data_IF_106695559087
#
_entry.id   IF_106695559087
#
_cell.length_a   1.000
_cell.length_b   1.000
_cell.length_c   1.000
_cell.angle_alpha   90.00
_cell.angle_beta   90.00
_cell.angle_gamma   90.00
#
_symmetry.space_group_name_H-M   'P 1'
#
loop_
_entity.id
_entity.type
_entity.pdbx_description
1 polymer ?
#
# COMPACT_ATOMS: atom_id res chain seq x y z
N UNK A 1 -6.54 12.30 -14.42
CA UNK A 1 -5.40 11.76 -15.85
C UNK A 1 -4.36 10.70 -15.35
N UNK A 2 -4.54 10.43 -14.22
CA UNK A 2 -3.28 9.03 -14.22
C UNK A 2 -4.21 7.93 -13.95
N UNK A 3 -5.22 7.63 -12.99
CA UNK A 3 -5.75 6.26 -12.35
C UNK A 3 -6.16 5.97 -13.58
N UNK A 4 -6.84 6.49 -15.26
CA UNK A 4 -7.17 5.47 -16.36
C UNK A 4 -5.48 4.80 -16.99
N UNK A 5 -4.68 5.72 -16.57
CA UNK A 5 -3.25 5.21 -17.17
C UNK A 5 -2.70 3.99 -16.34
N UNK A 6 -2.85 3.73 -14.89
CA UNK A 6 -2.60 2.36 -14.38
C UNK A 6 -3.08 1.27 -14.41
N UNK A 7 -2.58 0.15 -14.74
CA UNK A 7 -3.84 -0.88 -15.28
C UNK A 7 -4.30 -1.44 -13.95
N UNK A 8 -5.67 -2.09 -13.96
CA UNK A 8 -6.23 -2.98 -13.02
C UNK A 8 -5.97 -4.30 -13.08
N UNK A 9 -5.34 -4.35 -11.48
CA UNK A 9 -4.88 -5.92 -11.24
C UNK A 9 -4.94 -6.75 -12.28
N UNK A 10 -4.65 -7.69 -12.70
CA UNK A 10 -4.89 -9.11 -13.64
C UNK A 10 -3.69 -9.96 -13.49
N UNK A 11 -3.38 -10.61 -14.30
CA UNK A 11 -2.25 -11.59 -14.71
C UNK A 11 -1.25 -11.26 -14.61
N UNK A 12 -0.72 -10.02 -14.49
CA UNK A 12 0.12 -9.25 -14.35
C UNK A 12 1.68 -9.52 -13.33
N UNK A 13 0.94 -10.25 -12.14
CA UNK A 13 2.04 -10.87 -11.38
C UNK A 13 2.31 -12.12 -11.30
N UNK A 14 3.39 -12.40 -11.00
CA UNK A 14 4.15 -13.78 -11.20
C UNK A 14 3.78 -14.54 -10.04
N UNK A 15 2.92 -15.55 -10.16
CA UNK A 15 2.23 -16.45 -8.51
C UNK A 15 3.41 -17.09 -7.99
N UNK A 16 3.55 -17.11 -6.58
CA UNK A 16 4.84 -18.14 -6.23
C UNK A 16 6.04 -16.63 -5.96
N UNK A 17 6.10 -15.70 -6.25
CA UNK A 17 7.01 -15.12 -6.11
C UNK A 17 6.63 -13.88 -5.14
N UNK A 18 8.21 -13.63 -4.54
CA UNK A 18 8.38 -12.26 -3.72
C UNK A 18 8.37 -11.18 -4.32
N UNK A 19 7.91 -10.10 -3.68
CA UNK A 19 7.99 -8.60 -4.24
C UNK A 19 6.81 -8.30 -4.87
N UNK A 20 5.69 -9.32 -4.90
CA UNK A 20 4.38 -8.09 -5.52
C UNK A 20 4.00 -7.70 -3.67
N UNK A 21 3.57 -6.80 -3.78
CA UNK A 21 2.91 -5.90 -2.18
C UNK A 21 1.73 -5.41 -2.87
N UNK A 22 0.83 -5.53 -1.73
CA UNK A 22 -0.67 -4.66 -1.97
C UNK A 22 -0.29 -3.87 -0.76
N UNK A 23 -0.45 -2.58 -1.55
CA UNK A 23 -0.50 -1.58 0.51
C UNK A 23 -1.85 -0.55 0.43
N UNK A 24 -2.04 -0.49 1.34
CA UNK A 24 -3.01 0.14 1.97
C UNK A 24 -2.77 1.31 3.09
N UNK A 25 -3.63 2.60 3.27
CA UNK A 25 -3.87 3.57 4.84
C UNK A 25 -4.52 3.19 5.64
N UNK A 26 -4.59 3.12 6.84
CA UNK A 26 -5.55 2.90 7.61
C UNK A 26 -5.38 4.36 8.27
N UNK A 27 -6.71 5.15 8.79
CA UNK A 27 -6.70 6.30 9.86
C UNK A 27 -6.61 5.49 10.91
N UNK A 28 -5.65 5.90 12.02
CA UNK A 28 -5.89 5.27 13.75
C UNK A 28 -6.76 6.33 14.03
N UNK A 29 -7.76 6.65 14.45
CA UNK A 29 -8.34 7.57 14.45
C UNK A 29 -9.82 7.20 15.86
N UNK A 30 -9.83 6.61 16.49
CA UNK A 30 -10.64 5.67 17.49
C UNK A 30 -12.54 5.82 16.84
N UNK A 31 -12.51 6.09 15.83
CA UNK A 31 -13.72 6.53 15.02
C UNK A 31 -14.21 7.59 15.03
N UNK A 32 -12.73 8.29 15.02
CA UNK A 32 -13.43 10.02 14.84
C UNK A 32 -12.52 10.80 14.07
N UNK A 33 -12.47 11.16 13.26
CA UNK A 33 -12.27 11.87 11.95
C UNK A 33 -11.49 13.48 12.44
N UNK A 34 -12.33 13.66 13.33
CA UNK A 34 -11.71 14.70 14.18
C UNK A 34 -10.54 15.24 14.87
N UNK A 35 -9.82 16.29 14.38
CA UNK A 35 -8.24 16.46 14.54
C UNK A 35 -7.59 15.74 14.04
N UNK A 36 -6.67 15.77 14.72
CA UNK A 36 -4.56 15.35 14.25
C UNK A 36 -5.05 13.29 14.74
N UNK A 37 -5.01 12.83 13.54
CA UNK A 37 -4.51 11.15 14.12
C UNK A 37 -3.18 10.89 13.41
N UNK A 38 -2.57 9.66 13.76
CA UNK A 38 -1.98 9.25 12.70
C UNK A 38 -2.31 8.45 11.70
N UNK A 39 -2.02 8.33 10.92
CA UNK A 39 -2.14 7.14 9.49
C UNK A 39 -0.99 5.87 9.33
N UNK A 40 -1.51 5.04 9.46
CA UNK A 40 -0.68 4.06 8.86
C UNK A 40 -0.69 3.61 7.73
N UNK A 41 0.42 3.57 6.88
CA UNK A 41 0.81 2.65 5.42
C UNK A 41 1.27 1.55 5.83
N UNK A 42 0.49 0.11 5.19
CA UNK A 42 0.86 -1.16 5.50
C UNK A 42 0.95 -1.70 4.03
N UNK A 43 1.83 -2.69 3.40
CA UNK A 43 2.39 -3.51 2.74
C UNK A 43 2.49 -5.02 2.89
N UNK A 44 1.65 -5.85 2.09
CA UNK A 44 1.97 -7.47 2.13
C UNK A 44 2.14 -8.26 1.18
N UNK A 45 3.22 -8.58 1.17
CA UNK A 45 3.55 -9.25 -0.12
C UNK A 45 2.78 -10.44 -0.37
N UNK A 46 2.06 -10.95 -1.18
CA UNK A 46 1.49 -11.71 -1.80
C UNK A 46 1.52 -13.34 -1.70
N UNK A 47 2.96 -13.40 -2.04
CA UNK A 47 3.53 -14.65 -2.07
C UNK A 47 3.86 -15.46 -0.13
N UNK A 48 4.62 -14.25 0.38
CA UNK A 48 5.46 -14.55 1.37
C UNK A 48 4.16 -14.16 2.16
N UNK A 49 3.72 -13.51 2.55
CA UNK A 49 2.70 -12.93 3.55
C UNK A 49 3.63 -11.70 4.27
N UNK A 50 4.33 -11.86 3.95
CA UNK A 50 5.80 -10.55 4.54
C UNK A 50 4.64 -9.09 4.25
N UNK A 51 4.89 -8.77 5.82
CA UNK A 51 4.02 -7.34 6.42
C UNK A 51 5.34 -6.56 6.76
N UNK A 52 5.02 -4.92 5.79
CA UNK A 52 5.48 -3.73 6.64
C UNK A 52 4.57 -2.66 6.55
N UNK A 53 4.91 -2.06 8.09
CA UNK A 53 4.16 -1.21 8.20
C UNK A 53 4.66 -0.08 8.60
N UNK A 54 4.53 1.68 8.70
CA UNK A 54 4.89 2.89 8.85
C UNK A 54 3.78 3.47 9.06
N UNK A 55 3.89 4.26 10.13
CA UNK A 55 3.40 5.37 10.80
C UNK A 55 3.76 6.70 10.35
N UNK A 56 2.87 8.00 9.96
CA UNK A 56 2.50 9.10 8.59
C UNK A 56 1.87 9.92 9.81
N UNK A 57 2.24 11.49 9.64
CA UNK A 57 1.50 12.44 10.02
C UNK A 57 0.38 12.68 8.77
N UNK A 58 -0.74 12.39 8.69
CA UNK A 58 -1.73 12.83 7.78
C UNK A 58 -1.25 11.78 6.47
N UNK A 59 -2.29 11.93 5.58
CA UNK A 59 -2.14 11.25 3.94
C UNK A 59 -1.59 12.25 2.94
N UNK A 60 -0.94 13.15 3.07
CA UNK A 60 0.19 13.77 2.08
C UNK A 60 0.63 12.63 0.84
N UNK A 61 0.56 13.10 -0.55
CA UNK A 61 1.26 12.12 -1.65
C UNK A 61 2.79 12.17 -1.18
N UNK A 62 3.75 13.17 -0.29
CA UNK A 62 5.01 13.04 -0.16
C UNK A 62 5.22 12.13 0.83
N UNK A 63 4.38 12.11 2.12
CA UNK A 63 4.80 11.25 3.30
C UNK A 63 4.57 10.19 3.18
N UNK A 64 3.49 9.85 1.93
CA UNK A 64 3.15 8.58 1.45
C UNK A 64 4.39 7.69 0.63
N UNK A 65 5.39 8.57 -0.03
CA UNK A 65 6.10 8.70 -1.08
C UNK A 65 7.40 8.12 0.00
N UNK A 66 7.57 8.55 1.20
CA UNK A 66 8.59 8.32 2.01
C UNK A 66 8.37 7.42 2.53
N UNK A 67 7.14 7.44 3.15
CA UNK A 67 7.16 5.67 3.69
C UNK A 67 6.90 4.65 2.89
N UNK A 68 6.76 4.80 1.55
CA UNK A 68 6.87 3.52 0.89
C UNK A 68 8.47 3.46 0.19
N UNK A 69 9.14 4.31 0.38
CA UNK A 69 10.52 3.99 0.04
C UNK A 69 11.41 3.58 1.27
N UNK A 70 10.88 3.84 2.43
CA UNK A 70 11.17 3.34 3.89
C UNK A 70 10.99 1.68 4.08
N UNK A 71 9.74 1.31 3.43
CA UNK A 71 9.16 0.08 3.05
C UNK A 71 9.65 -0.82 2.35
N UNK A 72 10.42 -0.20 1.07
CA UNK A 72 11.15 -0.36 0.35
C UNK A 72 12.59 -0.90 0.50
N UNK A 73 13.11 -0.37 0.85
CA UNK A 73 14.83 -0.29 1.29
C UNK A 73 14.94 -1.72 2.66
N UNK A 74 13.92 -1.94 3.61
CA UNK A 74 13.07 -2.90 4.45
C UNK A 74 13.14 -4.10 4.15
N UNK A 75 12.39 -4.30 2.64
CA UNK A 75 12.32 -5.98 2.19
C UNK A 75 13.17 -6.49 2.51
N UNK A 76 12.90 -7.96 2.17
CA UNK A 76 13.72 -8.73 2.31
C UNK A 76 14.34 -9.17 0.58
N UNK A 77 13.72 -9.01 0.01
CA UNK A 77 13.69 -9.08 -1.11
C UNK A 77 13.17 -7.93 -2.22
N UNK A 78 13.63 -8.10 -3.71
CA UNK A 78 13.20 -7.10 -4.39
C UNK A 78 11.59 -6.63 -4.83
N UNK A 79 11.11 -5.35 -4.55
CA UNK A 79 10.11 -4.71 -5.11
C UNK A 79 10.13 -4.86 -6.73
N UNK A 80 8.53 -5.89 -7.16
CA UNK A 80 8.90 -6.27 -7.73
C UNK A 80 7.14 -5.44 -9.00
N UNK A 81 6.21 -5.05 -7.54
CA UNK A 81 5.06 -4.52 -8.24
C UNK A 81 4.28 -4.11 -6.83
N UNK A 82 3.57 -3.16 -7.13
CA UNK A 82 3.10 -2.49 -5.96
C UNK A 82 1.31 -2.16 -6.55
N UNK A 83 0.39 -2.43 -5.77
CA UNK A 83 -1.64 -3.20 -5.98
C UNK A 83 -1.52 -1.85 -4.63
N UNK A 84 -2.43 -0.84 -5.39
CA UNK A 84 -2.85 0.12 -4.24
C UNK A 84 -4.22 0.06 -4.61
N UNK A 85 -5.52 0.63 -3.30
CA UNK A 85 -6.76 1.19 -4.04
C UNK A 85 -7.09 2.48 -4.95
N UNK A 86 -7.62 2.75 -4.93
CA UNK A 86 -7.87 4.54 -5.96
C UNK A 86 -7.77 5.59 -5.13
N UNK A 87 -6.87 4.79 -3.79
CA UNK A 87 -6.70 6.54 -2.65
C UNK A 87 -5.27 7.43 -3.88
N UNK A 88 -5.38 8.70 -3.67
CA UNK A 88 -4.96 9.52 -3.73
C UNK A 88 -3.14 9.92 -3.47
N UNK A 89 -2.87 9.57 -2.49
CA UNK A 89 -1.66 9.53 -1.35
C UNK A 89 -1.52 8.23 -2.46
N UNK A 90 -1.44 7.03 -3.36
CA UNK A 90 -0.46 6.35 -3.87
C UNK A 90 -0.79 6.45 -5.76
N UNK A 91 -1.90 6.91 -5.86
CA UNK A 91 -2.34 7.52 -7.01
C UNK A 91 -2.20 8.91 -7.71
N UNK A 92 -0.75 8.90 -7.88
CA UNK A 92 0.18 10.57 -7.93
C UNK A 92 1.58 10.20 -8.40
N UNK A 93 1.82 11.35 -9.18
CA UNK A 93 3.10 11.54 -10.48
C UNK A 93 3.77 11.22 -8.93
N UNK A 94 3.84 11.18 -7.86
CA UNK A 94 5.31 11.19 -7.21
C UNK A 94 5.85 9.54 -7.03
N UNK A 95 4.76 9.43 -6.34
CA UNK A 95 4.97 7.64 -6.55
C UNK A 95 5.06 6.60 -8.42
N UNK A 96 4.38 7.45 -8.92
CA UNK A 96 4.59 6.44 -10.29
C UNK A 96 5.89 7.34 -10.84
N UNK A 97 6.19 8.17 -10.90
CA UNK A 97 7.96 8.58 -11.24
C UNK A 97 8.88 7.43 -10.35
N UNK A 98 8.79 7.59 -9.42
CA UNK A 98 9.59 6.79 -8.42
C UNK A 98 9.74 5.17 -8.28
N UNK A 99 8.39 4.85 -9.02
CA UNK A 99 8.49 3.24 -9.67
C UNK A 99 8.97 3.30 -10.62
N UNK A 100 8.72 4.02 -11.70
CA UNK A 100 9.29 3.90 -13.10
C UNK A 100 9.96 4.19 -13.88
N UNK A 101 10.83 5.73 -13.34
CA UNK A 101 12.14 6.21 -13.40
C UNK A 101 12.74 5.28 -12.77
N UNK A 102 13.09 4.62 -12.75
CA UNK A 102 14.29 3.38 -11.94
C UNK A 102 14.71 2.82 -13.21
N UNK A 103 16.20 2.15 -13.19
CA UNK A 103 16.66 1.05 -14.24
C UNK A 103 15.91 -0.44 -13.88
N UNK A 104 15.21 -0.91 -13.14
CA UNK A 104 13.92 -1.82 -13.37
C UNK A 104 12.94 -1.52 -12.96
N UNK A 105 11.67 -0.86 -13.58
CA UNK A 105 10.18 -0.29 -13.29
C UNK A 105 10.03 -1.21 -12.42
N UNK A 106 9.02 -0.85 -11.42
CA UNK A 106 8.02 -1.24 -10.58
C UNK A 106 7.22 -1.32 -11.18
N UNK A 107 6.34 -2.73 -11.39
CA UNK A 107 4.61 -2.56 -11.92
C UNK A 107 3.58 -1.70 -10.76
N UNK A 108 2.77 -0.77 -11.04
CA UNK A 108 2.04 -0.15 -10.81
C UNK A 108 0.66 -0.79 -10.72
N UNK A 109 -0.37 -1.48 -10.38
CA UNK A 109 -1.45 -1.51 -10.67
C UNK A 109 -2.76 -0.98 -9.68
N UNK A 110 -3.86 -1.18 -9.96
CA UNK A 110 -4.97 -0.62 -8.83
C UNK A 110 -5.65 -1.53 -8.91
N UNK A 111 -6.99 -1.66 -7.67
CA UNK A 111 -8.15 -2.46 -7.58
C UNK A 111 -9.54 -2.40 -8.35
N UNK A 112 -10.22 -2.35 -8.84
CA UNK A 112 -11.13 -2.32 -9.31
C UNK A 112 -12.10 -1.12 -8.62
N UNK A 113 -12.68 -0.29 -9.01
CA UNK A 113 -13.56 0.43 -8.49
C UNK A 113 -14.45 -0.12 -7.84
N UNK A 114 -14.95 -0.39 -7.04
CA UNK A 114 -16.37 -1.02 -5.94
C UNK A 114 -16.23 -2.27 -5.72
N UNK A 115 -15.15 -2.89 -5.82
CA UNK A 115 -14.85 -4.27 -5.47
C UNK A 115 -13.59 -4.34 -4.44
N UNK A 116 -14.41 -4.48 -3.05
CA UNK A 116 -13.15 -4.45 -1.97
C UNK A 116 -12.53 -5.56 -1.64
N UNK A 117 -12.63 -6.95 -2.23
CA UNK A 117 -11.92 -8.45 -1.67
C UNK A 117 -11.35 -9.12 -2.89
N UNK A 118 -10.36 -8.12 -3.86
CA UNK A 118 -9.98 -8.83 -4.77
C UNK A 118 -8.89 -10.12 -4.02
N UNK A 119 -8.61 -10.28 -2.78
CA UNK A 119 -7.86 -10.84 -2.10
C UNK A 119 -8.00 -10.81 -0.61
N UNK A 120 -8.96 -11.48 0.36
CA UNK A 120 -9.54 -11.36 1.61
C UNK A 120 -8.28 -12.23 2.38
N UNK A 121 -7.39 -13.12 1.97
CA UNK A 121 -5.94 -12.73 2.98
C UNK A 121 -5.49 -11.74 3.39
N UNK A 122 -5.26 -11.31 2.49
CA UNK A 122 -4.02 -9.66 2.94
C UNK A 122 -4.92 -8.89 3.33
N UNK A 123 -6.07 -8.83 2.75
CA UNK A 123 -7.39 -7.72 3.97
C UNK A 123 -7.25 -8.28 5.28
N UNK A 124 -7.50 -9.52 5.29
CA UNK A 124 -7.38 -9.74 6.60
C UNK A 124 -6.36 -9.69 7.50
N UNK A 125 -5.10 -9.86 6.94
CA UNK A 125 -3.64 -9.64 7.18
C UNK A 125 -3.77 -8.14 8.22
N UNK A 126 -3.85 -7.56 7.04
CA UNK A 126 -3.65 -6.01 7.42
C UNK A 126 -5.25 -5.46 8.37
N UNK A 127 -6.46 -5.87 8.09
CA UNK A 127 -7.47 -5.64 9.36
C UNK A 127 -6.98 -5.93 11.11
N UNK A 128 -6.45 -7.24 10.80
CA UNK A 128 -5.75 -7.78 12.36
C UNK A 128 -5.00 -7.45 12.53
N UNK A 129 -3.74 -6.64 11.89
CA UNK A 129 -2.48 -6.35 12.79
C UNK A 129 -2.97 -4.76 12.84
N UNK A 130 -3.23 -3.93 11.81
CA UNK A 130 -3.29 -2.50 11.78
C UNK A 130 -4.55 -2.27 12.13
N UNK A 131 -5.94 -2.87 12.09
CA UNK A 131 -7.21 -2.09 12.68
C UNK A 131 -6.57 -2.56 13.81
N UNK A 132 -6.81 -3.90 14.16
CA UNK A 132 -6.56 -4.99 15.73
C UNK A 132 -5.73 -4.39 16.73
N UNK A 133 -4.28 -5.12 16.38
CA UNK A 133 -3.18 -4.50 17.34
C UNK A 133 -3.13 -3.53 17.40
N UNK A 134 -2.14 -2.60 16.52
CA UNK A 134 -1.95 -1.60 16.33
C UNK A 134 -3.59 0.13 16.47
N UNK A 135 -4.16 -0.55 15.71
CA UNK A 135 -5.61 0.67 16.08
C UNK A 135 -6.11 0.54 17.84
N UNK A 136 -5.95 -0.60 18.39
CA UNK A 136 -6.44 -0.61 20.12
C UNK A 136 -5.02 0.14 20.51
N UNK A 137 -3.93 -0.06 20.45
CA UNK A 137 -2.46 0.71 21.16
C UNK A 137 -2.58 1.76 20.79
N UNK A 138 -3.07 2.49 19.74
CA UNK A 138 -2.63 4.34 18.92
C UNK A 138 -3.87 4.77 19.11
N UNK A 139 -5.29 4.82 19.45
CA UNK A 139 -6.52 5.71 19.85
C UNK A 139 -6.78 5.05 20.80
#
# INVERSE_FOLDING_TARGET
MLRQQIPIRGSVWEEGKAGWLEVDTVALCGGSVAGEFVWMVDGVDYATTWVEVRAMWGRGQAGTLEALRDVEASLPFDLLGLDSDNGGEFLNHHVMSWLQKRPRPVFMTRSRPYKKDDNPAVVDLINMLVKGAYGQLLT
#
